data_IF_358229288529
#
_entry.id   IF_358229288529
#
_cell.length_a   1.000
_cell.length_b   1.000
_cell.length_c   1.000
_cell.angle_alpha   90.00
_cell.angle_beta   90.00
_cell.angle_gamma   90.00
#
_symmetry.space_group_name_H-M   'P 1'
#
loop_
_entity.id
_entity.type
_entity.pdbx_description
1 polymer ?
#
# COMPACT_ATOMS: atom_id res chain seq x y z
N UNK A 1 -56.36 -7.98 -46.00
CA UNK A 1 -56.31 -8.04 -44.38
C UNK A 1 -55.61 -7.03 -43.86
N UNK A 2 -55.38 -5.93 -43.87
CA UNK A 2 -54.17 -4.80 -43.66
C UNK A 2 -54.48 -4.00 -42.48
N UNK A 3 -54.10 -4.01 -41.60
CA UNK A 3 -53.41 -3.37 -39.97
C UNK A 3 -53.15 -1.93 -40.62
N UNK A 4 -54.26 -0.98 -39.64
CA UNK A 4 -53.39 0.25 -39.29
C UNK A 4 -53.26 0.62 -38.07
N UNK A 5 -51.71 1.51 -38.67
CA UNK A 5 -51.00 2.96 -37.76
C UNK A 5 -51.43 3.06 -36.74
N UNK A 6 -50.66 3.02 -35.70
CA UNK A 6 -50.12 3.98 -34.13
C UNK A 6 -49.52 5.28 -34.58
N UNK A 7 -50.32 5.93 -34.26
CA UNK A 7 -49.97 7.75 -33.54
C UNK A 7 -50.55 7.73 -32.29
N UNK A 8 -50.21 8.04 -31.05
CA UNK A 8 -48.81 9.00 -31.25
C UNK A 8 -49.63 10.56 -29.96
N UNK A 9 -49.10 10.47 -28.97
CA UNK A 9 -49.54 11.41 -27.74
C UNK A 9 -48.62 11.42 -26.60
N UNK A 10 -47.65 12.87 -26.54
CA UNK A 10 -47.07 13.42 -25.68
C UNK A 10 -47.65 13.40 -23.90
N UNK A 11 -46.66 12.94 -23.15
CA UNK A 11 -46.71 14.00 -21.85
C UNK A 11 -45.39 14.22 -21.40
N UNK A 12 -45.88 15.91 -21.07
CA UNK A 12 -44.71 16.42 -20.62
C UNK A 12 -44.07 16.32 -19.51
N UNK A 13 -42.77 16.57 -18.81
CA UNK A 13 -42.41 16.61 -17.57
C UNK A 13 -40.86 17.54 -18.09
N UNK A 14 -41.45 18.63 -17.23
CA UNK A 14 -40.37 19.95 -17.12
C UNK A 14 -40.69 20.54 -15.46
N UNK A 15 -39.58 20.43 -14.70
CA UNK A 15 -39.38 21.51 -13.81
C UNK A 15 -38.01 21.45 -13.64
N UNK A 16 -37.51 22.84 -13.58
CA UNK A 16 -36.09 23.33 -13.62
C UNK A 16 -35.79 23.28 -11.70
N UNK A 17 -34.34 23.32 -11.34
CA UNK A 17 -33.78 24.35 -11.13
C UNK A 17 -32.27 24.35 -10.39
N UNK A 18 -31.40 25.13 -11.06
CA UNK A 18 -29.93 25.21 -10.45
C UNK A 18 -29.71 25.63 -9.19
N UNK A 19 -28.14 24.80 -8.86
CA UNK A 19 -27.45 25.64 -7.89
C UNK A 19 -25.82 25.32 -7.99
N UNK A 20 -25.05 25.95 -9.13
CA UNK A 20 -23.65 26.11 -9.24
C UNK A 20 -23.20 26.88 -7.73
N UNK A 21 -22.10 26.83 -7.69
CA UNK A 21 -21.61 27.47 -6.51
C UNK A 21 -20.99 27.00 -5.29
N UNK A 22 -19.70 26.80 -4.99
CA UNK A 22 -18.69 27.94 -4.87
C UNK A 22 -17.60 27.73 -4.08
N UNK A 23 -16.41 27.50 -4.72
CA UNK A 23 -15.18 27.53 -4.38
C UNK A 23 -15.10 28.73 -2.94
N UNK A 24 -15.13 28.19 -1.64
CA UNK A 24 -14.58 29.54 -0.97
C UNK A 24 -13.10 29.41 -0.29
N UNK A 25 -11.91 30.10 -0.30
CA UNK A 25 -10.90 30.16 -0.01
C UNK A 25 -11.40 31.20 1.56
N UNK A 26 -11.15 31.11 2.68
CA UNK A 26 -11.58 31.78 3.81
C UNK A 26 -9.91 31.37 4.37
N UNK A 27 -9.42 32.22 4.31
CA UNK A 27 -8.31 32.68 5.63
C UNK A 27 -8.86 32.57 7.24
N UNK A 28 -9.01 31.88 7.71
CA UNK A 28 -9.54 32.01 9.60
C UNK A 28 -8.14 32.25 10.35
N UNK A 29 -7.46 33.36 10.16
CA UNK A 29 -6.45 34.01 11.27
C UNK A 29 -6.95 33.90 12.64
N UNK A 30 -7.36 32.61 13.77
CA UNK A 30 -7.49 33.51 15.08
C UNK A 30 -6.72 32.09 15.62
N UNK A 31 -5.73 32.70 16.66
CA UNK A 31 -4.99 32.00 18.06
C UNK A 31 -5.33 30.45 18.34
N UNK A 32 -3.52 30.63 18.56
CA UNK A 32 -3.62 29.41 19.61
C UNK A 32 -3.98 29.24 20.95
N UNK A 33 -4.85 28.53 20.65
CA UNK A 33 -4.35 27.88 22.80
C UNK A 33 -4.38 26.08 22.21
N UNK A 34 -3.44 26.65 23.08
CA UNK A 34 -2.15 25.06 23.31
C UNK A 34 -3.40 23.77 24.37
N UNK A 35 -3.99 23.19 23.54
CA UNK A 35 -4.90 22.45 23.98
C UNK A 35 -3.94 20.71 24.29
N UNK A 36 -3.36 20.25 25.34
CA UNK A 36 -2.99 19.36 26.00
C UNK A 36 -3.95 17.96 25.38
N UNK A 37 -4.38 17.46 24.38
CA UNK A 37 -4.55 16.25 23.96
C UNK A 37 -3.43 14.89 24.59
N UNK A 38 -4.29 14.06 25.18
CA UNK A 38 -3.52 12.95 25.23
C UNK A 38 -2.87 12.26 24.09
N UNK A 39 -1.83 11.72 24.00
CA UNK A 39 -1.05 10.98 22.58
C UNK A 39 -2.44 9.98 21.99
N UNK A 40 -2.61 10.40 20.77
CA UNK A 40 -3.26 9.59 20.22
C UNK A 40 -2.82 7.89 19.66
N UNK A 41 -3.29 7.25 20.13
CA UNK A 41 -2.88 5.93 19.26
C UNK A 41 -2.42 5.88 18.13
N UNK A 42 -1.05 5.35 18.05
CA UNK A 42 -0.19 5.52 17.06
C UNK A 42 -0.92 4.85 16.05
N UNK A 43 -0.67 5.49 14.94
CA UNK A 43 -1.25 4.45 13.20
C UNK A 43 -0.50 3.61 13.42
N UNK A 44 -0.87 2.38 13.22
CA UNK A 44 -0.11 1.00 12.80
C UNK A 44 1.31 1.09 11.93
N UNK A 45 0.98 2.29 10.94
CA UNK A 45 2.09 2.55 10.17
C UNK A 45 3.07 3.62 10.94
N UNK A 46 2.58 4.09 12.22
CA UNK A 46 3.14 5.50 12.85
C UNK A 46 4.57 4.61 13.75
N UNK A 47 3.72 3.09 13.89
CA UNK A 47 4.40 1.41 15.07
C UNK A 47 5.08 0.96 13.74
N UNK A 48 4.61 0.86 12.82
CA UNK A 48 6.13 0.27 11.70
C UNK A 48 7.17 1.08 11.64
N UNK A 49 6.98 2.89 11.24
CA UNK A 49 8.30 3.51 11.07
C UNK A 49 9.00 3.60 12.57
N UNK A 50 8.50 3.42 13.91
CA UNK A 50 9.45 4.15 14.77
C UNK A 50 9.71 2.11 15.16
N UNK A 51 9.26 1.08 14.65
CA UNK A 51 10.18 0.11 14.87
C UNK A 51 11.47 -0.11 14.00
N UNK A 52 10.99 0.31 12.63
CA UNK A 52 12.15 0.49 12.08
C UNK A 52 13.01 1.34 12.15
N UNK A 53 12.74 2.64 13.09
CA UNK A 53 13.53 3.70 13.88
C UNK A 53 14.06 3.06 15.06
N UNK A 54 13.69 2.12 15.51
CA UNK A 54 14.26 1.64 16.91
C UNK A 54 15.18 0.42 16.97
N UNK A 55 15.13 -0.50 15.60
CA UNK A 55 15.72 -1.34 15.11
C UNK A 55 16.70 -0.99 14.70
N UNK A 56 17.11 0.37 14.19
CA UNK A 56 17.95 0.52 13.11
C UNK A 56 19.55 1.07 14.16
N UNK A 57 19.28 0.86 15.64
CA UNK A 57 20.56 1.68 16.33
C UNK A 57 21.61 0.66 16.55
N UNK A 58 21.93 -0.46 16.36
CA UNK A 58 22.26 -1.59 16.24
C UNK A 58 23.03 -1.84 15.63
N UNK A 59 23.05 -1.41 13.70
CA UNK A 59 23.78 -2.27 12.77
C UNK A 59 23.93 -1.17 11.78
N UNK A 60 25.03 -0.36 11.62
CA UNK A 60 25.63 0.06 10.75
C UNK A 60 25.25 -0.68 9.21
N UNK A 61 24.08 -0.05 8.65
CA UNK A 61 23.47 -0.40 7.17
C UNK A 61 24.57 0.83 6.38
N UNK A 62 25.17 -0.33 5.02
CA UNK A 62 26.22 0.11 4.41
C UNK A 62 25.13 1.61 3.00
N UNK A 63 25.67 2.77 2.87
CA UNK A 63 24.98 3.88 2.26
C UNK A 63 23.92 3.99 0.88
N UNK A 64 23.62 2.39 0.90
CA UNK A 64 22.55 2.06 -0.25
C UNK A 64 21.61 1.61 -0.14
N UNK A 65 20.81 1.65 1.22
CA UNK A 65 19.36 0.90 1.28
C UNK A 65 18.68 1.59 1.40
N UNK A 66 18.67 3.04 0.87
CA UNK A 66 17.74 3.80 1.15
C UNK A 66 17.38 4.92 -0.08
N UNK A 67 17.68 4.23 -1.21
CA UNK A 67 17.55 4.91 -2.77
C UNK A 67 16.20 4.68 -2.97
N UNK A 68 14.90 4.88 -2.68
CA UNK A 68 13.42 4.77 -3.86
C UNK A 68 12.87 4.26 -3.51
N UNK A 69 12.56 3.18 -2.90
CA UNK A 69 11.21 2.37 -2.47
C UNK A 69 9.89 3.58 -1.35
N UNK A 70 9.06 4.11 -2.11
CA UNK A 70 8.34 5.14 -1.67
C UNK A 70 7.01 4.46 -1.20
N UNK A 71 6.89 3.85 0.08
CA UNK A 71 5.91 3.26 0.85
C UNK A 71 5.06 3.63 1.51
N UNK A 72 4.02 4.59 0.48
CA UNK A 72 3.12 5.24 0.88
C UNK A 72 1.79 4.56 1.07
N UNK A 73 1.62 2.97 0.72
CA UNK A 73 0.50 2.29 1.26
C UNK A 73 0.40 1.02 1.47
N UNK A 74 -0.27 0.24 1.36
CA UNK A 74 -0.05 -1.53 1.07
C UNK A 74 -0.69 -2.23 0.17
N UNK A 75 -0.93 -0.86 -0.76
CA UNK A 75 -1.31 -1.31 -2.28
C UNK A 75 -0.56 -1.21 -3.25
N UNK A 76 -0.79 -0.16 -4.06
CA UNK A 76 0.50 0.14 -5.42
C UNK A 76 1.80 0.25 -4.91
N UNK A 77 2.19 0.38 -3.36
CA UNK A 77 3.59 0.54 -3.25
C UNK A 77 4.12 -0.26 -3.11
N UNK A 78 3.29 -1.82 -3.22
CA UNK A 78 3.94 -2.99 -3.14
C UNK A 78 3.81 -3.98 -4.37
N UNK A 79 2.98 -2.84 -5.33
CA UNK A 79 2.76 -3.69 -6.77
C UNK A 79 3.53 -4.35 -7.41
N UNK A 80 5.19 -3.88 -7.51
CA UNK A 80 6.16 -4.30 -8.02
C UNK A 80 7.47 -4.95 -7.94
N UNK A 81 6.69 -5.67 -6.54
CA UNK A 81 7.67 -6.57 -5.13
C UNK A 81 8.91 -5.94 -4.82
N UNK A 82 8.92 -4.25 -5.26
CA UNK A 82 10.58 -4.35 -4.49
C UNK A 82 10.32 -3.90 -2.75
N UNK A 83 9.26 -3.67 -3.06
CA UNK A 83 9.15 -3.46 -1.05
C UNK A 83 8.97 -4.67 -0.47
N UNK A 84 8.33 -5.87 -0.90
CA UNK A 84 8.60 -7.56 -0.51
C UNK A 84 10.43 -7.52 0.25
N UNK A 85 11.01 -7.51 -1.14
CA UNK A 85 12.01 -7.86 -1.36
C UNK A 85 13.45 -7.21 -0.08
N UNK A 86 12.78 -5.38 -0.69
CA UNK A 86 13.49 -4.88 0.27
C UNK A 86 13.43 -5.28 2.13
N UNK A 87 11.94 -5.35 2.08
CA UNK A 87 11.32 -5.88 3.58
C UNK A 87 11.98 -7.61 3.85
N UNK A 88 12.24 -8.56 2.91
CA UNK A 88 12.94 -9.63 3.29
C UNK A 88 14.70 -9.21 3.44
N UNK A 89 15.07 -8.79 2.60
CA UNK A 89 16.53 -7.87 2.66
C UNK A 89 16.63 -7.47 4.11
N UNK A 90 15.79 -6.20 4.57
CA UNK A 90 16.04 -5.98 5.67
C UNK A 90 16.28 -7.03 7.31
N UNK A 91 15.60 -8.37 7.11
CA UNK A 91 15.89 -9.24 8.00
C UNK A 91 17.22 -10.11 7.84
N UNK A 92 16.86 -10.07 6.02
CA UNK A 92 17.90 -11.62 5.32
C UNK A 92 19.06 -10.41 4.86
N UNK A 93 19.72 -9.87 4.99
CA UNK A 93 20.83 -9.35 4.17
C UNK A 93 21.50 -10.23 3.10
N UNK A 94 21.78 -11.19 3.52
CA UNK A 94 22.75 -11.55 2.83
C UNK A 94 22.02 -13.03 1.86
N UNK A 95 20.85 -12.94 1.78
CA UNK A 95 19.56 -13.95 0.91
C UNK A 95 19.33 -13.65 -0.93
N UNK A 96 20.06 -12.14 -0.85
CA UNK A 96 20.09 -12.10 -2.11
C UNK A 96 20.93 -10.93 -2.93
N UNK A 97 20.97 -9.96 -3.78
CA UNK A 97 21.25 -9.24 -3.82
C UNK A 97 20.53 -8.71 -4.22
N UNK A 98 20.06 -6.97 -3.55
CA UNK A 98 19.32 -6.37 -3.42
C UNK A 98 18.97 -4.96 -4.68
N UNK A 99 20.46 -4.95 -4.63
CA UNK A 99 20.48 -3.66 -5.08
C UNK A 99 20.69 -3.87 -7.07
N UNK A 100 20.32 -5.74 -7.84
CA UNK A 100 20.59 -5.80 -8.71
C UNK A 100 18.69 -5.70 -9.37
N UNK A 101 18.03 -5.66 -8.15
CA UNK A 101 16.19 -5.48 -8.16
C UNK A 101 15.97 -4.10 -9.28
N UNK A 102 15.04 -4.29 -10.05
CA UNK A 102 14.20 -2.96 -10.71
C UNK A 102 12.98 -3.40 -11.02
N UNK A 103 11.62 -2.33 -10.82
CA UNK A 103 10.51 -2.18 -10.35
C UNK A 103 9.95 -2.94 -11.35
N UNK A 104 10.64 -2.81 -12.69
CA UNK A 104 9.75 -3.55 -14.24
C UNK A 104 10.20 -5.13 -14.05
N UNK A 105 10.93 -5.86 -13.07
CA UNK A 105 10.88 -7.27 -13.12
C UNK A 105 9.90 -7.71 -11.99
N UNK A 106 8.18 -7.49 -12.02
CA UNK A 106 7.53 -7.59 -11.13
C UNK A 106 7.48 -8.97 -10.56
N UNK A 107 7.49 -10.20 -11.78
CA UNK A 107 7.43 -11.44 -11.46
C UNK A 107 8.34 -12.09 -10.48
N UNK A 108 9.72 -11.36 -11.34
CA UNK A 108 10.89 -12.08 -10.52
C UNK A 108 10.86 -11.20 -8.90
N UNK A 109 11.10 -10.25 -8.69
CA UNK A 109 10.01 -9.31 -7.16
C UNK A 109 9.58 -10.71 -6.21
N UNK A 110 8.30 -10.45 -7.05
CA UNK A 110 7.30 -11.14 -6.16
C UNK A 110 7.97 -12.82 -6.37
N UNK A 111 8.42 -13.29 -6.87
CA UNK A 111 8.90 -14.74 -6.86
C UNK A 111 10.45 -15.49 -5.96
N UNK A 112 11.08 -13.94 -5.70
CA UNK A 112 12.35 -14.16 -5.29
C UNK A 112 11.48 -13.87 -3.53
N UNK A 113 10.85 -12.67 -3.12
CA UNK A 113 10.80 -12.37 -2.06
C UNK A 113 10.33 -13.82 -1.28
N UNK A 114 8.73 -14.18 -2.18
CA UNK A 114 7.98 -15.27 -1.57
C UNK A 114 8.90 -16.73 -1.42
N UNK A 115 9.72 -16.81 -2.48
CA UNK A 115 10.56 -17.76 -2.19
C UNK A 115 11.77 -17.76 -0.54
N UNK A 116 12.05 -17.01 -1.03
CA UNK A 116 13.26 -16.68 0.16
C UNK A 116 12.63 -16.51 1.74
N UNK A 117 11.24 -15.82 1.28
CA UNK A 117 10.50 -16.02 2.83
C UNK A 117 10.21 -17.66 3.27
N UNK A 118 9.85 -18.34 2.44
CA UNK A 118 9.33 -19.69 2.48
C UNK A 118 10.83 -20.51 2.46
N UNK A 119 11.73 -20.44 2.29
CA UNK A 119 13.11 -21.59 2.45
C UNK A 119 13.65 -20.92 3.50
N UNK A 120 13.95 -19.81 3.89
CA UNK A 120 14.73 -18.95 5.11
C UNK A 120 13.81 -19.01 6.79
N UNK A 121 12.55 -18.47 5.88
CA UNK A 121 12.45 -18.28 7.55
C UNK A 121 10.83 -19.04 7.75
N UNK A 122 10.22 -19.79 6.99
CA UNK A 122 9.28 -20.72 6.85
C UNK A 122 8.04 -20.22 6.91
N UNK A 123 7.98 -19.02 6.18
CA UNK A 123 6.67 -18.02 5.73
C UNK A 123 6.20 -18.44 4.62
N UNK A 124 4.95 -19.17 4.58
CA UNK A 124 4.43 -19.38 3.79
C UNK A 124 3.59 -18.45 3.00
N UNK A 125 3.71 -18.38 1.60
CA UNK A 125 3.01 -17.57 0.84
C UNK A 125 1.87 -17.17 0.99
N UNK A 126 1.15 -16.13 1.56
CA UNK A 126 -0.54 -15.48 1.57
C UNK A 126 -0.99 -14.62 0.08
N UNK A 127 0.24 -14.96 -0.33
CA UNK A 127 -0.11 -13.79 -2.02
C UNK A 127 -0.11 -14.65 -3.23
N UNK A 128 -0.57 -15.13 -3.93
CA UNK A 128 -0.14 -15.89 -5.51
C UNK A 128 0.24 -14.35 -6.23
N UNK A 129 0.94 -15.29 -6.86
CA UNK A 129 2.34 -14.21 -7.56
C UNK A 129 1.24 -13.74 -9.20
N UNK A 130 0.47 -14.90 -9.75
CA UNK A 130 -0.20 -14.41 -10.70
C UNK A 130 -1.70 -12.91 -10.44
N UNK A 131 -2.08 -13.51 -9.34
CA UNK A 131 -3.10 -12.86 -8.80
C UNK A 131 -2.01 -10.75 -8.23
N UNK A 132 -1.14 -10.75 -7.93
CA UNK A 132 -0.60 -9.77 -8.06
C UNK A 132 -0.03 -8.99 -8.75
N UNK A 133 0.41 -10.05 -9.82
CA UNK A 133 0.79 -9.28 -11.53
C UNK A 133 -0.42 -8.90 -12.36
N UNK A 134 -1.75 -9.51 -12.15
CA UNK A 134 -3.23 -8.94 -12.93
C UNK A 134 -3.30 -7.47 -12.53
N UNK A 135 -3.03 -6.82 -11.40
CA UNK A 135 -3.57 -5.56 -10.97
C UNK A 135 -2.19 -4.65 -10.49
N UNK A 136 -2.33 -3.03 -10.81
CA UNK A 136 -0.90 -2.65 -10.13
C UNK A 136 -1.50 -2.10 -9.07
N UNK A 137 -2.90 -2.20 -7.96
CA UNK A 137 -3.02 -2.09 -7.06
C UNK A 137 -3.96 -3.46 -6.41
N UNK A 138 -3.12 -4.19 -5.92
CA UNK A 138 -3.72 -5.27 -5.42
C UNK A 138 -4.52 -4.76 -3.97
N UNK A 139 -5.26 -6.29 -3.33
CA UNK A 139 -6.53 -5.33 -2.39
C UNK A 139 -5.37 -5.37 -0.99
N UNK A 140 -5.10 -4.37 -0.45
CA UNK A 140 -4.33 -3.55 0.83
C UNK A 140 -4.22 -4.57 1.78
N UNK A 141 -5.88 -5.21 2.46
CA UNK A 141 -5.83 -6.35 3.71
C UNK A 141 -5.04 -7.57 3.28
N UNK A 142 -4.82 -7.91 2.06
CA UNK A 142 -4.13 -8.77 1.45
C UNK A 142 -3.00 -9.02 1.89
N UNK A 143 -2.33 -7.36 1.34
CA UNK A 143 -0.85 -7.41 1.62
C UNK A 143 -0.48 -7.27 2.86
N UNK A 144 -1.13 -5.94 3.61
CA UNK A 144 -0.79 -5.95 4.85
C UNK A 144 -0.60 -7.45 5.63
N UNK A 145 -1.88 -7.68 5.74
CA UNK A 145 -1.71 -9.66 6.31
C UNK A 145 -0.72 -9.89 6.45
N UNK A 146 -0.09 -10.13 4.78
CA UNK A 146 1.26 -10.82 4.61
C UNK A 146 2.65 -10.31 4.87
N UNK A 147 2.47 -9.20 5.17
CA UNK A 147 3.64 -8.10 5.38
C UNK A 147 3.48 -8.62 6.97
N UNK A 148 2.85 -8.78 7.69
CA UNK A 148 2.20 -8.45 9.18
C UNK A 148 2.82 -10.05 9.59
N UNK A 149 2.32 -11.09 8.49
CA UNK A 149 3.30 -12.38 8.83
C UNK A 149 4.62 -12.52 9.15
N UNK A 150 5.35 -11.92 8.05
CA UNK A 150 6.34 -11.40 8.01
C UNK A 150 7.40 -11.19 8.95
N UNK A 151 6.72 -9.87 9.41
CA UNK A 151 7.24 -8.92 10.51
C UNK A 151 6.91 -9.77 12.18
N UNK A 152 5.76 -10.73 12.00
CA UNK A 152 5.66 -11.45 13.45
C UNK A 152 6.77 -12.45 13.33
N UNK A 153 7.18 -13.37 11.86
CA UNK A 153 8.05 -14.73 11.97
C UNK A 153 9.55 -14.18 12.32
N UNK A 154 9.77 -12.81 11.88
CA UNK A 154 11.40 -12.48 12.00
C UNK A 154 11.23 -11.64 13.23
N UNK A 155 10.38 -11.63 13.83
CA UNK A 155 9.97 -10.62 15.58
C UNK A 155 10.25 -12.03 16.78
N UNK A 156 9.85 -12.77 16.31
CA UNK A 156 9.29 -14.32 17.71
C UNK A 156 10.98 -14.99 17.44
N UNK A 157 11.50 -14.38 16.73
CA UNK A 157 13.58 -15.27 16.47
C UNK A 157 14.76 -14.41 17.34
N UNK A 158 13.67 -13.37 17.88
CA UNK A 158 14.75 -12.43 19.04
C UNK A 158 14.57 -13.01 20.11
#
# INVERSE_FOLDING_TARGET
MGLPHIEGITTEGELETKKESEVSTTKVSTRVTQQVRAPKPMSPFAKFRQLDKQNSLNKPTPPSLNENIQLDNFSSSWADGLAFCALIHHFLPDAFDYSTLTPKDRRHNFELAFQVADEKADIAPLLDVEDMLETRRPDWKCVFTYVQSIYRRFKDED
#
